data_IF_936540411947
#
_entry.id   IF_936540411947
#
_cell.length_a   1.000
_cell.length_b   1.000
_cell.length_c   1.000
_cell.angle_alpha   90.00
_cell.angle_beta   90.00
_cell.angle_gamma   90.00
#
_symmetry.space_group_name_H-M   'P 1'
#
loop_
_entity.id
_entity.type
_entity.pdbx_description
1 polymer ?
#
# COMPACT_ATOMS: atom_id res chain seq x y z
N UNK A 1 -10.29 7.40 7.18
CA UNK A 1 -10.64 6.19 6.44
C UNK A 1 -10.57 6.52 5.07
N UNK A 2 -10.32 5.80 4.26
CA UNK A 2 -10.66 6.11 2.49
C UNK A 2 -11.80 5.32 2.02
N UNK A 3 -12.15 5.86 1.82
CA UNK A 3 -13.57 6.21 0.69
C UNK A 3 -13.32 5.88 -0.58
N UNK A 4 -13.64 4.49 -1.40
CA UNK A 4 -13.09 3.86 -2.64
C UNK A 4 -14.53 4.19 -2.93
N UNK A 5 -15.19 5.11 -4.61
CA UNK A 5 -16.07 4.78 -4.82
C UNK A 5 -16.13 4.08 -6.20
N UNK A 6 -16.82 2.89 -6.33
CA UNK A 6 -17.30 2.16 -7.64
C UNK A 6 -18.21 2.30 -8.03
N UNK A 7 -18.14 2.56 -9.92
CA UNK A 7 -19.77 2.26 -10.47
C UNK A 7 -20.09 1.41 -10.22
N UNK A 8 -21.47 1.55 -9.94
CA UNK A 8 -22.41 0.64 -9.89
C UNK A 8 -22.43 -0.65 -11.22
N UNK A 9 -21.71 -0.53 -12.05
CA UNK A 9 -22.03 -1.01 -13.19
C UNK A 9 -21.11 -2.22 -12.97
N UNK A 10 -20.04 -2.29 -12.18
CA UNK A 10 -18.88 -3.29 -12.10
C UNK A 10 -19.57 -4.33 -10.77
N UNK A 11 -20.51 -3.71 -10.20
CA UNK A 11 -21.08 -4.73 -8.61
C UNK A 11 -22.16 -5.86 -9.28
N UNK A 12 -21.40 -7.07 -8.71
CA UNK A 12 -22.16 -8.35 -9.34
C UNK A 12 -22.61 -8.92 -8.49
N UNK A 13 -22.41 -9.15 -6.84
CA UNK A 13 -23.00 -8.81 -5.38
C UNK A 13 -22.07 -8.11 -4.28
N UNK A 14 -23.33 -7.63 -3.49
CA UNK A 14 -23.10 -7.50 -2.62
C UNK A 14 -24.05 -8.08 -1.28
N UNK A 15 -23.23 -8.78 -0.59
CA UNK A 15 -23.40 -8.96 0.87
C UNK A 15 -23.10 -8.67 1.88
N UNK A 16 -23.35 -8.91 3.17
CA UNK A 16 -22.79 -8.42 4.24
C UNK A 16 -21.53 -8.60 4.72
N UNK A 17 -20.60 -9.79 4.29
CA UNK A 17 -19.06 -10.15 4.44
C UNK A 17 -18.34 -9.54 3.04
N UNK A 18 -18.93 -9.54 2.16
CA UNK A 18 -18.04 -9.97 0.98
C UNK A 18 -18.98 -8.70 -0.64
N UNK A 19 -17.86 -8.38 -1.30
CA UNK A 19 -18.31 -7.56 -2.47
C UNK A 19 -17.58 -8.37 -3.84
N UNK A 20 -18.78 -8.55 -4.43
CA UNK A 20 -18.07 -9.34 -5.28
C UNK A 20 -18.23 -8.04 -6.64
N UNK A 21 -16.67 -7.71 -7.37
CA UNK A 21 -16.80 -7.03 -8.43
C UNK A 21 -16.00 -7.14 -9.90
N UNK A 22 -17.13 -7.19 -10.14
CA UNK A 22 -16.52 -7.15 -12.41
C UNK A 22 -16.21 -6.30 -12.86
N UNK A 23 -14.81 -6.15 -12.60
CA UNK A 23 -13.76 -4.98 -13.32
C UNK A 23 -13.20 -5.28 -14.32
N UNK A 24 -13.11 -4.23 -15.43
CA UNK A 24 -12.69 -4.68 -16.62
C UNK A 24 -10.95 -4.80 -16.22
N UNK A 25 -10.35 -5.59 -17.19
CA UNK A 25 -9.05 -5.82 -17.11
C UNK A 25 -7.86 -4.77 -16.44
N UNK A 26 -8.51 -3.53 -17.98
CA UNK A 26 -7.80 -1.97 -17.79
C UNK A 26 -7.78 -1.58 -16.59
N UNK A 27 -8.90 -1.70 -15.74
CA UNK A 27 -9.14 -0.85 -13.90
C UNK A 27 -7.77 -1.72 -13.17
N UNK A 28 -8.00 -3.07 -13.26
CA UNK A 28 -7.31 -4.35 -12.48
C UNK A 28 -5.57 -3.66 -13.08
N UNK A 29 -5.42 -3.61 -13.93
CA UNK A 29 -4.32 -3.54 -14.43
C UNK A 29 -3.67 -1.82 -14.09
N UNK A 30 -4.28 -0.63 -13.77
CA UNK A 30 -4.24 0.46 -12.88
C UNK A 30 -4.41 0.29 -11.76
N UNK A 31 -4.86 -0.33 -11.08
CA UNK A 31 -4.92 -0.19 -9.13
C UNK A 31 -3.53 -0.79 -9.11
N UNK A 32 -3.52 -2.10 -9.76
CA UNK A 32 -2.05 -3.12 -9.50
C UNK A 32 -1.04 -1.80 -9.98
N UNK A 33 -0.91 -1.75 -10.53
CA UNK A 33 0.40 -0.80 -10.83
C UNK A 33 0.39 0.85 -9.84
N UNK A 34 -0.70 1.21 -8.74
CA UNK A 34 -0.61 2.07 -8.31
C UNK A 34 -0.14 1.79 -7.33
N UNK A 35 -0.70 0.29 -7.07
CA UNK A 35 -0.31 -0.59 -5.53
C UNK A 35 1.44 -1.11 -5.66
N UNK A 36 1.92 -1.32 -6.74
CA UNK A 36 2.98 -1.58 -6.52
C UNK A 36 3.90 0.12 -6.27
N UNK A 37 3.44 0.54 -7.21
CA UNK A 37 4.25 2.08 -6.61
C UNK A 37 4.31 2.13 -5.31
N UNK A 38 3.00 2.35 -4.79
CA UNK A 38 3.02 2.40 -2.97
C UNK A 38 3.91 1.30 -2.31
N UNK A 39 3.77 0.34 -2.72
CA UNK A 39 5.13 -1.03 -1.95
C UNK A 39 5.83 -0.57 -2.06
N UNK A 40 6.25 0.39 -3.14
CA UNK A 40 7.87 0.27 -3.46
C UNK A 40 8.33 1.77 -2.94
N UNK A 41 7.69 2.62 -2.62
CA UNK A 41 7.82 3.72 -1.86
C UNK A 41 7.72 3.44 -0.28
N UNK A 42 7.02 2.21 -0.04
CA UNK A 42 7.06 1.91 1.40
C UNK A 42 7.99 1.21 1.50
N UNK A 43 8.75 0.25 0.97
CA UNK A 43 9.91 -0.33 1.20
C UNK A 43 11.45 0.53 1.34
N UNK A 44 11.18 1.52 0.29
CA UNK A 44 12.01 2.13 0.12
C UNK A 44 12.67 3.41 1.78
N UNK A 45 11.13 3.65 1.85
CA UNK A 45 11.22 4.17 3.54
C UNK A 45 11.50 3.51 4.60
N UNK A 46 10.68 2.36 4.31
CA UNK A 46 11.58 1.02 5.51
C UNK A 46 12.96 1.18 5.73
N UNK A 47 13.56 0.88 4.67
CA UNK A 47 15.19 0.96 4.33
C UNK A 47 15.68 2.07 5.31
N UNK A 48 15.48 3.20 4.25
CA UNK A 48 15.25 4.58 4.86
C UNK A 48 15.53 4.74 6.69
N UNK A 49 14.15 4.53 7.32
CA UNK A 49 13.62 4.09 9.19
C UNK A 49 15.46 3.12 9.63
N UNK A 50 15.27 1.92 9.15
CA UNK A 50 16.10 1.16 9.46
C UNK A 50 17.91 1.62 9.68
N UNK A 51 18.31 2.04 8.34
CA UNK A 51 20.04 2.79 8.39
C UNK A 51 19.49 4.25 9.26
N UNK A 52 18.46 4.60 9.88
CA UNK A 52 18.70 6.23 10.56
C UNK A 52 18.55 5.75 11.87
N UNK A 53 18.23 4.15 12.52
CA UNK A 53 17.79 3.58 13.24
C UNK A 53 19.63 3.05 13.93
N UNK A 54 20.06 2.40 13.09
CA UNK A 54 21.65 2.12 13.27
C UNK A 54 22.37 2.98 13.52
N UNK A 55 22.18 4.20 12.40
CA UNK A 55 23.30 5.39 12.89
C UNK A 55 22.80 5.74 14.34
N UNK A 56 21.43 5.84 14.83
CA UNK A 56 21.53 6.97 16.26
C UNK A 56 22.12 5.60 17.35
N UNK A 57 21.84 4.28 17.03
CA UNK A 57 22.35 2.94 17.87
C UNK A 57 24.11 3.60 17.47
N UNK A 58 24.61 3.55 16.32
CA UNK A 58 26.27 3.62 16.72
C UNK A 58 26.45 5.23 17.30
N UNK A 59 25.93 6.13 17.28
CA UNK A 59 25.82 7.79 17.81
C UNK A 59 25.78 7.30 19.17
N UNK A 60 24.91 6.64 19.64
CA UNK A 60 24.55 6.32 21.46
C UNK A 60 26.35 5.72 21.89
N UNK A 61 26.25 4.48 21.09
CA UNK A 61 27.23 3.84 21.65
C UNK A 61 28.74 4.48 21.67
N UNK A 62 28.99 5.56 20.67
CA UNK A 62 30.26 6.27 21.02
C UNK A 62 29.92 7.09 22.34
N UNK A 63 29.19 7.54 22.75
CA UNK A 63 28.90 8.60 23.91
C UNK A 63 28.48 7.66 25.17
N UNK A 64 28.64 5.94 25.23
CA UNK A 64 28.81 5.63 26.51
C UNK A 64 30.42 5.05 26.80
#
# INVERSE_FOLDING_TARGET
>A
MTRVTIPKRYLVSLDEESVVLDLPESVLASLQRDYEKVKKAKGILQHKKEAMLAHLDTVRGEWE
#
